data_IF_441530989396
#
_entry.id   IF_441530989396
#
_cell.length_a   1.000
_cell.length_b   1.000
_cell.length_c   1.000
_cell.angle_alpha   90.00
_cell.angle_beta   90.00
_cell.angle_gamma   90.00
#
_symmetry.space_group_name_H-M   'P 1'
#
loop_
_entity.id
_entity.type
_entity.pdbx_description
1 polymer ?
#
# COMPACT_ATOMS: atom_id res chain seq x y z
N UNK A 1 7.06 -20.51 -27.89
CA UNK A 1 6.13 -19.57 -28.58
C UNK A 1 4.52 -20.57 -28.14
N UNK A 2 4.70 -21.24 -29.06
CA UNK A 2 3.46 -21.83 -29.46
C UNK A 2 2.67 -22.10 -27.42
N UNK A 3 3.56 -22.65 -26.83
CA UNK A 3 2.91 -23.16 -25.43
C UNK A 3 2.57 -22.04 -24.75
N UNK A 4 3.12 -20.51 -24.63
CA UNK A 4 2.47 -19.43 -24.10
C UNK A 4 1.52 -18.76 -24.70
N UNK A 5 1.00 -19.19 -26.21
CA UNK A 5 -0.12 -18.97 -26.40
C UNK A 5 -1.32 -20.04 -26.57
N UNK A 6 -1.26 -20.76 -26.33
CA UNK A 6 -1.91 -22.00 -26.23
C UNK A 6 -2.55 -22.04 -24.72
N UNK A 7 -1.55 -21.49 -23.79
CA UNK A 7 -1.59 -21.56 -22.56
C UNK A 7 -2.56 -20.45 -21.90
N UNK A 8 -3.98 -20.25 -21.54
CA UNK A 8 -4.75 -19.47 -21.03
C UNK A 8 -4.23 -19.11 -19.34
N UNK A 9 -3.57 -17.71 -19.55
CA UNK A 9 -2.98 -17.32 -18.24
C UNK A 9 -4.26 -16.34 -17.48
N UNK A 10 -4.81 -16.69 -16.54
CA UNK A 10 -6.28 -15.91 -16.07
C UNK A 10 -5.21 -14.43 -15.77
N UNK A 11 -5.49 -13.11 -15.90
CA UNK A 11 -5.24 -11.62 -15.91
C UNK A 11 -5.54 -11.37 -14.27
N UNK A 12 -4.61 -10.66 -14.21
CA UNK A 12 -4.58 -10.55 -12.51
C UNK A 12 -5.84 -9.64 -12.46
N UNK A 13 -5.99 -9.82 -11.09
CA UNK A 13 -7.65 -9.66 -10.26
C UNK A 13 -7.42 -8.01 -9.78
N UNK A 14 -8.14 -7.31 -10.31
CA UNK A 14 -7.61 -5.83 -9.62
C UNK A 14 -8.74 -5.82 -8.44
N UNK A 15 -8.35 -4.58 -7.61
CA UNK A 15 -8.36 -4.50 -6.39
C UNK A 15 -9.53 -2.73 -6.37
N UNK A 16 -8.80 -2.17 -7.46
CA UNK A 16 -9.42 -1.00 -7.74
C UNK A 16 -9.05 -0.81 -9.17
N UNK A 17 -9.91 -1.07 -10.44
CA UNK A 17 -10.13 -1.16 -11.47
C UNK A 17 -9.06 -0.44 -12.34
N UNK A 18 -8.30 -0.56 -12.89
CA UNK A 18 -7.31 0.59 -13.71
C UNK A 18 -5.79 0.92 -13.04
N UNK A 19 -6.14 1.27 -11.50
CA UNK A 19 -5.54 1.65 -10.54
C UNK A 19 -4.64 0.66 -9.88
N UNK A 20 -5.09 -0.66 -9.21
CA UNK A 20 -4.41 -1.42 -7.95
C UNK A 20 -4.58 -2.76 -8.51
N UNK A 21 -3.68 -3.35 -8.54
CA UNK A 21 -4.16 -5.20 -9.30
C UNK A 21 -3.42 -6.05 -7.80
N UNK A 22 -3.59 -7.25 -8.33
CA UNK A 22 -3.05 -7.88 -7.48
C UNK A 22 -1.28 -7.77 -7.22
N UNK A 23 -0.43 -8.11 -6.44
CA UNK A 23 0.81 -7.92 -6.31
C UNK A 23 1.05 -7.05 -5.35
N UNK A 24 2.47 -6.37 -5.59
CA UNK A 24 3.09 -5.54 -4.41
C UNK A 24 3.32 -4.33 -5.19
N UNK A 25 2.47 -3.12 -4.34
CA UNK A 25 2.66 -1.87 -4.52
C UNK A 25 3.70 -1.03 -3.81
N UNK A 26 4.55 -0.31 -3.66
CA UNK A 26 5.18 1.25 -2.69
C UNK A 26 4.40 2.27 -2.90
N UNK A 27 3.81 2.73 -1.36
CA UNK A 27 3.04 3.81 -1.55
C UNK A 27 4.51 5.04 -0.87
N UNK A 28 4.69 5.63 -1.40
CA UNK A 28 5.95 6.53 -1.04
C UNK A 28 5.46 8.04 -0.94
N UNK A 29 6.19 9.06 -0.03
CA UNK A 29 6.07 10.29 0.11
C UNK A 29 6.89 10.61 1.34
N UNK A 30 6.95 11.99 1.67
CA UNK A 30 7.53 12.42 2.75
C UNK A 30 6.69 12.14 3.88
N UNK A 31 7.16 12.60 5.15
CA UNK A 31 6.51 12.38 6.15
C UNK A 31 5.70 13.40 6.26
N UNK A 32 4.33 13.08 7.19
CA UNK A 32 2.75 13.57 7.05
C UNK A 32 2.39 14.81 6.29
N UNK A 33 2.49 13.92 4.51
CA UNK A 33 1.75 14.87 3.82
C UNK A 33 0.58 14.14 3.31
N UNK A 34 -0.27 12.91 4.01
CA UNK A 34 -1.48 12.52 3.89
C UNK A 34 -1.44 10.88 3.83
N UNK A 35 -0.07 9.89 4.01
CA UNK A 35 -0.08 8.44 3.17
C UNK A 35 -1.06 7.96 4.15
N UNK A 36 -0.96 7.86 5.38
CA UNK A 36 -1.98 6.94 6.47
C UNK A 36 -3.37 7.41 5.96
N UNK A 37 -3.85 8.89 5.66
CA UNK A 37 -5.47 8.72 5.43
C UNK A 37 -5.45 8.15 4.16
N UNK A 38 -4.58 8.34 3.44
CA UNK A 38 -5.14 7.75 1.89
C UNK A 38 -5.36 5.95 1.89
N UNK A 39 -4.23 5.42 2.76
CA UNK A 39 -4.38 3.83 2.91
C UNK A 39 -5.49 3.50 3.87
N UNK A 40 -5.87 4.79 5.07
CA UNK A 40 -7.45 4.69 5.46
C UNK A 40 -8.86 4.48 4.83
N UNK A 41 -8.46 5.46 3.77
CA UNK A 41 -9.55 5.34 2.53
C UNK A 41 -9.40 4.55 1.73
N UNK A 42 -8.07 4.28 1.19
CA UNK A 42 -8.31 2.90 0.30
C UNK A 42 -8.60 1.72 1.03
N UNK A 43 -9.02 1.22 2.25
CA UNK A 43 -8.35 0.16 3.36
C UNK A 43 -10.04 0.02 3.03
N UNK A 44 -11.11 1.59 3.70
CA UNK A 44 -12.64 1.72 3.77
C UNK A 44 -13.17 1.50 2.51
N UNK A 45 -12.76 2.38 1.35
CA UNK A 45 -13.63 1.47 0.59
C UNK A 45 -13.06 0.34 -0.65
N UNK A 46 -12.21 -0.36 -0.30
CA UNK A 46 -12.18 -2.13 -0.72
C UNK A 46 -12.82 -2.85 0.32
N UNK A 47 -13.11 -2.27 1.93
CA UNK A 47 -13.96 -3.34 2.21
C UNK A 47 -15.49 -3.01 2.51
N UNK A 48 -16.15 -1.74 2.49
CA UNK A 48 -17.27 -1.28 1.66
C UNK A 48 -17.53 -1.76 0.01
N UNK A 49 -16.68 -1.67 -0.55
CA UNK A 49 -16.86 -2.28 -2.23
C UNK A 49 -17.58 -0.60 -2.58
N UNK A 50 -17.10 0.44 -2.35
CA UNK A 50 -17.33 1.68 -2.45
C UNK A 50 -16.27 1.74 -3.82
N UNK A 51 -16.83 3.25 -5.16
CA UNK A 51 -15.71 3.54 -5.46
C UNK A 51 -14.66 4.70 -5.14
N UNK A 52 -13.54 4.65 -5.56
CA UNK A 52 -12.48 5.27 -4.85
C UNK A 52 -12.39 6.23 -6.25
N UNK A 53 -12.48 7.23 -5.78
CA UNK A 53 -12.16 8.76 -7.48
C UNK A 53 -12.70 8.46 -8.73
N UNK A 54 -14.10 7.85 -8.55
CA UNK A 54 -15.02 7.06 -9.84
C UNK A 54 -14.20 5.38 -10.46
N UNK A 55 -13.22 5.58 -9.83
CA UNK A 55 -12.86 3.70 -10.14
C UNK A 55 -13.78 3.01 -9.46
N UNK A 56 -14.19 1.93 -10.09
CA UNK A 56 -14.55 0.55 -9.44
C UNK A 56 -13.87 -0.34 -8.43
N UNK A 57 -14.15 -0.50 -7.51
CA UNK A 57 -13.54 -1.17 -6.36
C UNK A 57 -13.98 -2.90 -6.03
N UNK A 58 -13.42 -3.80 -5.97
CA UNK A 58 -13.72 -5.00 -5.89
C UNK A 58 -13.48 -4.97 -4.30
N UNK A 59 -14.91 -5.21 -3.95
CA UNK A 59 -15.26 -4.98 -2.17
C UNK A 59 -14.31 -6.84 -1.74
N UNK A 60 -13.47 -6.82 -0.60
CA UNK A 60 -13.27 -7.69 0.39
C UNK A 60 -12.47 -7.08 1.63
N UNK A 61 -11.97 -8.18 2.09
CA UNK A 61 -11.32 -7.99 3.33
C UNK A 61 -9.85 -6.93 3.17
N UNK A 62 -9.90 -6.09 4.13
CA UNK A 62 -8.52 -5.20 4.31
C UNK A 62 -8.23 -5.59 5.67
N UNK A 63 -6.45 -5.54 5.58
CA UNK A 63 -5.79 -5.45 6.59
C UNK A 63 -4.75 -4.41 6.26
N UNK A 64 -4.75 -3.73 7.43
CA UNK A 64 -3.65 -2.46 7.95
C UNK A 64 -2.77 -2.64 9.16
N UNK A 65 -2.11 -2.94 9.22
CA UNK A 65 -0.85 -2.66 9.73
C UNK A 65 -0.36 -1.39 9.95
N UNK A 66 -1.16 0.03 10.60
CA UNK A 66 -0.69 0.86 11.50
C UNK A 66 0.73 1.23 12.59
N UNK A 67 2.05 0.40 12.06
CA UNK A 67 2.34 0.45 13.09
C UNK A 67 3.38 1.66 13.58
N UNK A 68 2.95 2.68 13.42
CA UNK A 68 3.52 4.23 14.06
C UNK A 68 1.98 4.63 14.92
N UNK A 69 1.08 4.00 14.46
CA UNK A 69 -0.17 4.31 15.19
C UNK A 69 -0.82 4.04 16.39
N UNK A 70 -1.69 4.47 17.47
CA UNK A 70 -2.59 3.79 18.00
C UNK A 70 -4.15 3.85 17.92
N UNK A 71 -4.58 3.20 18.34
CA UNK A 71 -6.05 2.46 18.34
C UNK A 71 -7.04 3.94 18.61
N UNK A 72 -6.46 4.78 19.04
CA UNK A 72 -7.34 6.22 19.66
C UNK A 72 -7.22 6.96 18.31
N UNK A 73 -6.39 7.21 18.19
CA UNK A 73 -5.35 7.98 16.96
C UNK A 73 -6.23 7.43 15.73
N UNK A 74 -6.07 5.94 15.17
CA UNK A 74 -7.00 5.24 14.56
C UNK A 74 -8.87 5.86 14.88
N UNK A 75 -9.21 5.41 15.25
CA UNK A 75 -10.75 5.59 15.91
C UNK A 75 -11.00 7.07 15.43
N UNK A 76 -10.31 7.90 16.04
CA UNK A 76 -10.59 9.18 16.17
C UNK A 76 -10.62 9.87 14.47
N UNK A 77 -9.47 9.65 13.93
CA UNK A 77 -9.33 9.56 11.94
C UNK A 77 -10.33 9.08 11.21
N UNK A 78 -10.80 7.55 11.77
CA UNK A 78 -11.78 7.12 10.94
C UNK A 78 -13.36 7.64 11.06
N UNK A 79 -13.37 7.98 11.88
CA UNK A 79 -14.77 8.76 12.48
C UNK A 79 -14.68 10.26 11.91
N UNK A 80 -13.80 10.82 11.96
CA UNK A 80 -13.85 11.83 11.03
C UNK A 80 -13.73 11.66 9.08
N UNK A 81 -13.29 10.66 8.95
CA UNK A 81 -13.56 10.36 7.45
C UNK A 81 -14.38 9.91 7.31
N UNK A 82 -15.52 9.13 7.88
CA UNK A 82 -16.44 8.01 7.51
C UNK A 82 -17.31 8.22 7.99
N UNK A 83 -17.48 9.01 9.42
CA UNK A 83 -18.30 8.82 10.17
C UNK A 83 -18.43 7.73 11.39
N UNK A 84 -19.66 7.11 11.43
CA UNK A 84 -19.78 5.91 12.51
C UNK A 84 -20.47 4.80 11.40
N UNK A 85 -19.86 4.94 10.44
CA UNK A 85 -20.51 3.68 9.42
C UNK A 85 -19.29 2.76 9.53
N UNK A 86 -19.48 1.77 9.74
CA UNK A 86 -18.35 0.33 10.15
C UNK A 86 -18.69 -0.89 9.03
N UNK A 87 -17.98 -1.30 8.73
CA UNK A 87 -17.74 -2.85 7.94
C UNK A 87 -17.11 -3.97 9.01
N UNK A 88 -16.99 -4.45 8.61
CA UNK A 88 -16.83 -6.24 9.17
C UNK A 88 -15.35 -6.76 8.65
N UNK A 89 -15.24 -6.13 7.71
CA UNK A 89 -14.26 -6.71 6.18
C UNK A 89 -13.26 -5.76 6.60
N UNK A 90 -12.60 -4.14 7.68
CA UNK A 90 -11.55 -3.44 7.49
C UNK A 90 -10.58 -3.78 8.89
N UNK A 91 -9.91 -4.58 9.02
CA UNK A 91 -9.13 -4.88 10.16
C UNK A 91 -7.88 -4.20 10.75
N UNK A 92 -7.37 -3.96 11.75
CA UNK A 92 -6.36 -3.18 12.48
C UNK A 92 -5.69 -3.73 12.87
N UNK A 93 -4.09 -3.58 12.71
CA UNK A 93 -3.32 -3.63 14.02
C UNK A 93 -2.25 -3.20 13.99
N UNK A 94 -1.53 -2.30 15.23
CA UNK A 94 -0.66 -1.92 15.63
C UNK A 94 0.79 -2.50 16.03
N UNK A 95 0.64 -3.59 15.39
CA UNK A 95 2.00 -4.40 16.28
C UNK A 95 1.60 -5.48 15.01
N UNK A 96 3.06 -5.83 15.03
CA UNK A 96 3.55 -6.67 13.70
C UNK A 96 4.97 -7.59 14.47
N UNK A 97 4.79 -8.49 13.42
CA UNK A 97 6.22 -10.03 13.75
C UNK A 97 7.16 -8.83 12.87
N UNK A 98 8.45 -9.25 12.70
CA UNK A 98 9.03 -8.53 11.87
C UNK A 98 9.23 -9.76 10.62
N UNK A 99 9.70 -9.40 9.50
CA UNK A 99 9.46 -10.44 8.55
C UNK A 99 10.47 -12.23 8.61
N UNK A 100 11.70 -11.37 9.36
CA UNK A 100 12.52 -12.46 9.57
C UNK A 100 11.87 -13.63 10.80
N UNK A 101 10.83 -13.23 11.19
CA UNK A 101 10.22 -13.88 12.68
C UNK A 101 9.18 -14.92 11.63
N UNK A 102 7.79 -14.31 12.20
CA UNK A 102 6.53 -14.94 12.00
C UNK A 102 5.57 -14.22 11.17
N UNK A 103 6.11 -12.67 10.34
CA UNK A 103 5.22 -12.02 9.67
C UNK A 103 4.42 -12.86 8.71
N UNK A 104 4.78 -13.69 7.84
CA UNK A 104 4.22 -14.80 6.51
C UNK A 104 3.04 -15.38 7.34
N UNK A 105 3.33 -16.07 8.53
CA UNK A 105 2.76 -16.78 9.43
C UNK A 105 1.49 -16.15 9.93
N UNK A 106 1.76 -14.88 10.56
CA UNK A 106 0.37 -14.13 11.03
C UNK A 106 -0.13 -13.92 9.71
N UNK A 107 0.12 -12.93 8.45
CA UNK A 107 -0.36 -12.59 7.62
C UNK A 107 -1.26 -14.11 6.78
N UNK A 108 -0.81 -15.10 7.20
CA UNK A 108 -1.46 -16.47 6.29
C UNK A 108 -2.34 -16.12 7.27
N UNK A 109 -2.47 -16.56 8.79
CA UNK A 109 -3.40 -16.96 9.52
C UNK A 109 -4.73 -16.30 9.67
N UNK A 110 -4.33 -14.47 9.35
CA UNK A 110 -5.40 -13.46 8.69
C UNK A 110 -6.42 -13.67 8.00
N UNK A 111 -5.47 -14.47 7.23
CA UNK A 111 -6.20 -15.14 5.41
C UNK A 111 -6.96 -16.01 5.50
N UNK A 112 -6.45 -17.27 6.56
CA UNK A 112 -6.90 -18.25 6.77
C UNK A 112 -8.61 -17.62 7.69
N UNK A 113 -8.69 -16.81 8.21
CA UNK A 113 -9.83 -16.57 9.27
C UNK A 113 -10.53 -14.91 7.97
N UNK A 114 -10.29 -14.65 7.19
CA UNK A 114 -10.65 -13.73 6.39
C UNK A 114 -10.25 -14.10 4.57
N UNK A 115 -10.69 -15.10 4.53
CA UNK A 115 -10.38 -15.65 2.70
C UNK A 115 -10.72 -14.82 1.47
N UNK A 116 -12.06 -13.95 2.09
CA UNK A 116 -12.07 -12.80 1.60
C UNK A 116 -10.65 -12.08 1.14
N UNK A 117 -10.00 -11.59 1.54
CA UNK A 117 -9.31 -10.60 2.02
C UNK A 117 -8.45 -10.43 0.43
N UNK A 118 -8.31 -9.21 -0.11
CA UNK A 118 -8.33 -8.86 -1.25
C UNK A 118 -6.61 -7.52 -0.84
N UNK A 119 -6.66 -7.15 0.40
CA UNK A 119 -5.72 -5.87 0.53
C UNK A 119 -5.11 -6.07 1.75
N UNK A 120 -3.76 -5.82 1.83
CA UNK A 120 -3.06 -5.65 3.04
C UNK A 120 -1.95 -4.77 2.97
N UNK A 121 -1.84 -3.87 3.57
CA UNK A 121 -1.59 -2.41 4.52
C UNK A 121 -0.45 -2.54 5.28
N UNK A 122 0.71 -2.21 4.98
CA UNK A 122 1.76 -2.35 5.98
C UNK A 122 2.81 -0.64 5.90
N UNK A 123 2.16 0.20 7.10
CA UNK A 123 2.43 1.10 7.40
C UNK A 123 3.47 1.39 8.45
N UNK A 124 4.87 1.35 8.38
CA UNK A 124 5.61 1.47 7.25
C UNK A 124 6.32 0.63 7.47
N UNK A 125 6.91 0.37 6.10
CA UNK A 125 8.22 -0.97 5.96
C UNK A 125 8.95 -0.91 6.48
N UNK A 126 9.69 0.20 7.49
CA UNK A 126 10.86 0.30 8.17
C UNK A 126 10.03 -0.44 9.88
N UNK A 127 9.02 -0.64 10.01
CA UNK A 127 8.49 -1.41 11.31
C UNK A 127 8.45 -3.30 11.02
N UNK A 128 8.79 -3.54 10.21
CA UNK A 128 8.59 -5.11 9.49
C UNK A 128 9.78 -5.42 8.87
N UNK A 129 10.88 -4.45 9.08
CA UNK A 129 12.13 -5.31 8.34
C UNK A 129 12.53 -5.49 9.86
N UNK A 130 14.12 -6.69 9.37
CA UNK A 130 14.69 -7.25 10.62
C UNK A 130 15.44 -6.05 11.81
N UNK A 131 14.94 -6.35 13.01
CA UNK A 131 15.89 -5.97 14.66
C UNK A 131 17.09 -6.64 14.14
N UNK A 132 18.03 -6.69 13.54
CA UNK A 132 19.15 -6.73 13.40
C UNK A 132 20.46 -6.21 14.04
N UNK A 133 20.82 -6.07 14.78
CA UNK A 133 21.42 -5.02 15.97
C UNK A 133 22.90 -4.50 15.44
N UNK A 134 22.82 -4.77 14.03
CA UNK A 134 24.36 -4.57 13.15
C UNK A 134 23.69 -3.69 11.26
N UNK A 135 23.89 -2.59 11.47
CA UNK A 135 24.15 -1.85 10.26
C UNK A 135 23.58 -1.94 9.17
N UNK A 136 22.44 -0.80 8.85
CA UNK A 136 22.02 -0.24 8.22
C UNK A 136 22.13 -0.73 5.98
N UNK A 137 21.96 -1.95 6.13
CA UNK A 137 22.24 -2.42 4.49
C UNK A 137 21.33 -2.05 3.81
N UNK A 138 20.88 -1.28 2.71
CA UNK A 138 19.90 -1.10 1.62
C UNK A 138 19.80 -2.32 0.76
N UNK A 139 20.52 -3.23 0.93
CA UNK A 139 20.34 -4.60 0.23
C UNK A 139 19.16 -5.46 0.68
N UNK A 140 19.17 -5.01 2.19
CA UNK A 140 18.49 -5.36 2.69
C UNK A 140 16.67 -5.39 2.43
N UNK A 141 16.44 -4.29 1.97
CA UNK A 141 15.15 -3.38 1.37
C UNK A 141 14.57 -3.95 -0.12
N UNK A 142 15.39 -4.68 -0.66
CA UNK A 142 15.03 -5.03 -1.90
C UNK A 142 14.62 -6.22 -1.54
N UNK A 143 15.57 -7.01 -0.76
CA UNK A 143 14.65 -8.51 -0.43
C UNK A 143 13.52 -8.78 0.46
N UNK A 144 13.33 -7.82 1.27
CA UNK A 144 12.21 -7.26 1.85
C UNK A 144 10.93 -7.46 0.88
N UNK A 145 11.28 -6.41 0.04
CA UNK A 145 9.91 -6.29 -0.87
C UNK A 145 9.82 -7.68 -1.96
N UNK A 146 10.81 -8.06 -2.00
CA UNK A 146 10.56 -9.35 -3.20
C UNK A 146 10.10 -10.66 -2.56
N UNK A 147 10.73 -10.43 -0.89
CA UNK A 147 9.85 -11.74 -0.03
C UNK A 147 7.99 -11.55 -0.05
N UNK A 148 7.61 -9.82 0.04
CA UNK A 148 6.54 -9.83 0.16
C UNK A 148 5.46 -9.71 -1.17
N UNK A 149 6.32 -9.19 -2.07
CA UNK A 149 6.22 -9.66 -3.50
C UNK A 149 5.52 -11.59 -3.86
N UNK A 150 6.32 -12.16 -3.30
CA UNK A 150 6.51 -13.87 -3.62
C UNK A 150 4.91 -14.33 -3.13
N UNK A 151 4.81 -13.58 -1.34
CA UNK A 151 3.65 -13.81 -0.88
C UNK A 151 2.11 -13.19 -1.09
N UNK A 152 2.31 -11.89 -1.84
CA UNK A 152 1.47 -11.32 -2.29
C UNK A 152 1.02 -12.04 -3.71
N UNK A 153 1.73 -12.43 -4.30
CA UNK A 153 1.63 -13.12 -5.89
C UNK A 153 1.16 -14.92 -5.56
N UNK A 154 1.79 -15.24 -4.76
CA UNK A 154 1.05 -16.69 -3.98
C UNK A 154 -0.18 -16.96 -3.20
N UNK A 155 -0.70 -15.59 -2.61
CA UNK A 155 -1.66 -15.99 -2.33
C UNK A 155 -2.96 -14.87 -2.90
N UNK A 156 -2.69 -14.22 -4.08
CA UNK A 156 -3.27 -13.81 -5.05
C UNK A 156 -4.07 -12.19 -4.35
N UNK A 157 -3.16 -11.71 -3.28
CA UNK A 157 -3.69 -9.99 -2.89
C UNK A 157 -3.12 -9.24 -3.09
N UNK A 158 -3.52 -7.88 -2.76
CA UNK A 158 -2.98 -6.96 -3.17
C UNK A 158 -1.71 -6.05 -1.99
N UNK A 159 -0.71 -6.21 -1.84
CA UNK A 159 0.36 -5.54 -0.63
C UNK A 159 0.23 -4.03 -0.89
N UNK A 160 0.09 -3.18 -0.16
CA UNK A 160 0.54 -2.04 -0.55
C UNK A 160 1.34 -1.20 0.72
N UNK A 161 2.78 -1.06 0.87
CA UNK A 161 3.53 -0.83 1.61
C UNK A 161 4.25 0.58 1.34
N UNK A 162 4.04 1.23 2.80
CA UNK A 162 3.94 2.35 3.02
C UNK A 162 5.79 2.97 2.88
N UNK A 163 6.28 3.58 2.40
CA UNK A 163 7.49 4.15 2.67
C UNK A 163 7.81 5.87 2.48
N UNK A 164 8.96 6.40 2.91
CA UNK A 164 9.35 7.54 2.94
C UNK A 164 10.35 8.33 1.64
N UNK A 165 10.19 9.02 1.10
CA UNK A 165 10.77 9.53 0.20
C UNK A 165 12.42 10.56 0.72
N UNK A 166 13.11 10.47 -0.11
CA UNK A 166 13.93 10.93 0.33
C UNK A 166 14.26 12.69 0.18
N UNK A 167 14.80 13.75 0.54
CA UNK A 167 14.97 14.92 -0.07
C UNK A 167 15.29 15.33 -1.01
N UNK A 168 15.79 14.65 -2.27
CA UNK A 168 16.79 14.99 -3.20
C UNK A 168 15.67 15.04 -4.00
N UNK A 169 15.81 16.42 -4.65
CA UNK A 169 14.76 16.61 -6.49
C UNK A 169 15.25 15.84 -7.23
N UNK A 170 14.29 14.72 -7.83
CA UNK A 170 14.60 14.09 -9.75
C UNK A 170 13.84 14.83 -10.23
N UNK A 171 14.24 14.65 -11.54
CA UNK A 171 13.66 14.84 -13.05
C UNK A 171 12.03 13.73 -12.90
N UNK A 172 12.60 12.21 -12.78
CA UNK A 172 11.76 11.33 -12.39
C UNK A 172 11.32 11.33 -10.41
N UNK A 173 9.86 11.76 -10.20
CA UNK A 173 9.65 11.60 -9.12
C UNK A 173 9.84 10.14 -8.21
N UNK A 174 9.91 9.12 -9.24
CA UNK A 174 10.37 7.75 -8.68
C UNK A 174 11.82 7.53 -8.28
N UNK A 175 12.15 7.71 -8.95
CA UNK A 175 13.78 8.09 -8.16
C UNK A 175 13.98 8.47 -6.91
N UNK A 176 13.12 8.87 -5.99
CA UNK A 176 13.20 9.84 -4.62
C UNK A 176 12.83 9.00 -3.55
N UNK A 177 12.18 7.37 -4.34
CA UNK A 177 12.06 6.40 -3.65
C UNK A 177 13.22 5.91 -2.86
N UNK A 178 13.25 6.21 -1.14
CA UNK A 178 14.52 5.61 -0.42
C UNK A 178 14.72 4.09 -0.45
N UNK A 179 16.11 4.52 -1.25
CA UNK A 179 16.90 3.10 -1.36
C UNK A 179 16.67 2.76 -2.93
N UNK A 180 17.55 3.69 -3.78
CA UNK A 180 17.06 3.73 -5.36
C UNK A 180 17.31 2.52 -6.01
N UNK A 181 16.47 2.89 -7.16
CA UNK A 181 16.45 1.62 -7.95
C UNK A 181 16.07 0.06 -8.20
N UNK A 182 16.58 -0.58 -7.16
CA UNK A 182 16.15 -1.65 -6.77
C UNK A 182 14.62 -1.82 -6.30
N UNK A 183 14.47 -1.13 -4.91
CA UNK A 183 13.02 -0.93 -4.53
C UNK A 183 11.52 -1.16 -5.55
N UNK A 184 11.72 -0.33 -6.64
CA UNK A 184 10.58 0.00 -7.67
C UNK A 184 11.04 -1.47 -8.42
N UNK A 185 11.92 -2.18 -8.73
CA UNK A 185 12.28 -3.42 -9.87
C UNK A 185 11.78 -4.25 -9.01
N UNK A 186 12.00 -4.07 -8.13
CA UNK A 186 11.31 -5.21 -6.55
C UNK A 186 9.63 -5.28 -6.84
N UNK A 187 9.00 -4.31 -6.75
CA UNK A 187 7.55 -4.34 -6.81
C UNK A 187 6.77 -4.22 -8.00
N UNK A 188 5.81 -4.61 -8.16
CA UNK A 188 4.67 -4.76 -9.21
C UNK A 188 4.56 -2.86 -9.38
N UNK A 189 4.51 -1.80 -8.70
CA UNK A 189 4.30 -0.97 -9.17
C UNK A 189 4.37 0.07 -8.09
N UNK A 190 4.25 1.87 -7.88
CA UNK A 190 4.02 2.94 -7.28
C UNK A 190 3.54 3.78 -7.36
N UNK A 191 3.59 4.45 -5.95
CA UNK A 191 2.37 5.77 -6.10
C UNK A 191 3.21 6.55 -5.13
N UNK A 192 3.42 7.57 -6.00
CA UNK A 192 4.21 8.97 -5.25
C UNK A 192 3.41 10.22 -4.76
N UNK A 193 3.02 10.17 -3.98
CA UNK A 193 2.63 11.50 -3.21
C UNK A 193 3.00 12.43 -2.87
N UNK A 194 3.11 14.30 -3.43
CA UNK A 194 3.69 14.76 -3.68
C UNK A 194 2.67 15.94 -3.42
N UNK A 195 3.64 16.85 -2.51
CA UNK A 195 2.16 18.73 -1.97
C UNK A 195 3.67 19.37 -2.48
N UNK A 196 3.19 20.60 -3.67
CA UNK A 196 3.90 21.56 -3.64
C UNK A 196 4.45 21.94 -2.59
N UNK A 197 3.53 22.51 -1.35
CA UNK A 197 4.03 23.15 0.00
C UNK A 197 3.81 22.10 0.93
N UNK A 198 4.24 22.11 2.18
CA UNK A 198 3.35 20.76 3.16
C UNK A 198 2.29 21.25 3.88
N UNK A 199 1.81 22.78 3.52
CA UNK A 199 0.72 23.02 3.93
C UNK A 199 -0.49 23.20 2.84
N UNK A 200 -0.38 22.94 1.57
CA UNK A 200 -1.06 23.04 0.58
C UNK A 200 -2.18 21.56 0.99
N UNK A 201 -3.56 21.74 0.36
CA UNK A 201 -4.72 21.03 0.20
C UNK A 201 -4.19 20.41 -1.38
N UNK A 202 -4.03 20.99 -2.08
CA UNK A 202 -3.89 19.86 -3.28
C UNK A 202 -2.25 19.36 -3.04
N UNK A 203 -2.51 18.12 -3.84
CA UNK A 203 -1.40 17.05 -4.18
C UNK A 203 -1.50 16.56 -5.29
N UNK A 204 -0.48 16.12 -5.71
CA UNK A 204 -0.07 15.45 -6.97
C UNK A 204 0.34 13.72 -6.71
N UNK A 205 -0.60 12.85 -7.02
CA UNK A 205 -0.46 11.10 -6.84
C UNK A 205 0.42 10.42 -8.74
N UNK A 206 1.93 10.54 -8.14
CA UNK A 206 2.19 10.04 -9.85
C UNK A 206 1.93 8.10 -9.44
N UNK A 207 1.89 7.85 -10.45
CA UNK A 207 1.22 5.98 -10.40
C UNK A 207 2.47 5.31 -11.59
N UNK A 208 3.29 4.70 -11.19
CA UNK A 208 3.08 3.43 -12.27
C UNK A 208 3.42 2.27 -12.08
N UNK A 209 3.23 1.22 -13.13
CA UNK A 209 3.59 -0.39 -12.80
C UNK A 209 3.69 -1.30 -13.72
N UNK A 210 3.73 -2.36 -13.62
CA UNK A 210 3.49 -3.10 -14.64
C UNK A 210 2.13 -3.63 -15.34
N UNK A 211 1.09 -3.48 -14.47
CA UNK A 211 -0.32 -4.03 -14.44
C UNK A 211 -1.38 -3.07 -15.33
N UNK A 212 -1.18 -1.54 -14.67
CA UNK A 212 -1.69 -0.34 -14.70
C UNK A 212 -0.79 0.58 -16.21
N UNK A 213 -1.06 1.72 -16.34
CA UNK A 213 -0.70 2.73 -17.36
C UNK A 213 0.01 3.43 -16.27
N UNK A 214 1.07 3.97 -16.53
CA UNK A 214 1.34 5.49 -15.82
C UNK A 214 0.34 6.36 -16.31
N UNK A 215 0.28 7.02 -14.40
CA UNK A 215 -1.04 8.01 -14.56
C UNK A 215 -0.51 9.28 -13.86
N UNK A 216 -1.12 10.01 -13.61
CA UNK A 216 -0.57 11.44 -12.94
C UNK A 216 -2.36 11.86 -11.92
N UNK A 217 -2.40 11.97 -10.79
CA UNK A 217 -3.86 11.98 -10.46
C UNK A 217 -3.47 13.21 -9.83
N UNK A 218 -4.45 14.38 -9.56
CA UNK A 218 -4.21 15.74 -8.67
C UNK A 218 -5.53 15.38 -8.09
N UNK A 219 -5.31 15.49 -6.67
CA UNK A 219 -5.83 15.41 -5.34
C UNK A 219 -6.16 16.52 -4.83
N UNK A 220 -6.75 17.40 -4.25
CA UNK A 220 -7.33 18.21 -3.14
C UNK A 220 -7.72 17.39 -1.92
N UNK A 221 -7.59 17.27 -0.93
CA UNK A 221 -7.16 16.91 0.95
C UNK A 221 -8.71 18.00 1.28
N UNK A 222 -9.54 16.97 1.90
CA UNK A 222 -10.74 18.04 2.14
C UNK A 222 -10.17 17.51 4.18
N UNK A 223 -9.72 18.94 4.44
CA UNK A 223 -9.28 18.98 6.01
C UNK A 223 -10.61 18.78 6.79
N UNK A 224 -11.40 19.21 6.24
CA UNK A 224 -12.98 19.01 7.28
C UNK A 224 -13.22 17.30 7.47
N UNK A 225 -13.24 16.12 6.63
CA UNK A 225 -12.97 15.50 6.61
C UNK A 225 -12.03 14.44 5.98
N UNK A 226 -11.21 14.97 6.30
CA UNK A 226 -9.62 14.73 6.04
C UNK A 226 -9.50 13.39 4.97
N UNK A 227 -10.24 14.05 3.69
CA UNK A 227 -10.35 12.77 2.69
C UNK A 227 -9.75 13.74 1.35
#
# INVERSE_FOLDING_TARGET
MEELYDTVYPPKAAVVDKLIYNGTYLFAGVPKIGKSFLMAQLGYHVSMGLPLWNYQVNQGSALYLALEDDFSRIQKRLSRMFGMESTPNFHFTTKSKALNEELEEQLTNFMKEHPNTKLIMIDTLQKVREINGERYNYSNDYDIVMKLKQFSEKHNICMMIVHHTRKLQSEDCFDMISGTNGLLGAANGAFILQKTKRIDNKGILDIAGRDQQDQKIYLEFDREKCL
#
